data_IF_595011569805
#
_entry.id   IF_595011569805
#
_cell.length_a   1.000
_cell.length_b   1.000
_cell.length_c   1.000
_cell.angle_alpha   90.00
_cell.angle_beta   90.00
_cell.angle_gamma   90.00
#
_symmetry.space_group_name_H-M   'P 1'
#
loop_
_entity.id
_entity.type
_entity.pdbx_description
1 polymer ?
#
# COMPACT_ATOMS: atom_id res chain seq x y z
N UNK A 1 14.61 0.00 -1.08
CA UNK A 1 14.60 0.94 -0.07
C UNK A 1 13.89 0.15 1.33
N UNK A 2 14.69 0.23 2.14
CA UNK A 2 14.03 -0.16 3.78
C UNK A 2 13.86 0.86 4.70
N UNK A 3 12.87 1.16 5.38
CA UNK A 3 13.05 1.72 6.93
C UNK A 3 12.82 0.75 7.92
N UNK A 4 13.26 1.14 9.69
CA UNK A 4 12.90 0.80 10.29
C UNK A 4 13.32 -0.79 10.19
N UNK A 5 12.79 -1.54 10.74
CA UNK A 5 13.33 -2.86 11.07
C UNK A 5 12.45 -4.04 9.97
N UNK A 6 11.94 -3.38 8.92
CA UNK A 6 10.87 -3.95 7.68
C UNK A 6 11.96 -4.49 6.71
N UNK A 7 11.22 -6.03 6.36
CA UNK A 7 11.74 -6.42 5.19
C UNK A 7 10.85 -5.97 3.98
N UNK A 8 12.23 -5.51 2.78
CA UNK A 8 11.71 -4.71 1.66
C UNK A 8 10.86 -5.59 0.76
N UNK A 9 10.86 -6.49 0.83
CA UNK A 9 9.59 -7.47 0.30
C UNK A 9 7.92 -7.27 0.47
N UNK A 10 8.14 -7.07 1.89
CA UNK A 10 6.67 -6.32 2.44
C UNK A 10 5.88 -5.12 1.70
N UNK A 11 6.70 -4.26 1.42
CA UNK A 11 6.54 -3.22 0.58
C UNK A 11 5.35 -3.68 -0.66
N UNK A 12 5.61 -5.26 -0.98
CA UNK A 12 5.21 -4.89 -1.75
C UNK A 12 3.93 -5.82 -1.77
N UNK A 13 3.76 -6.33 -0.72
CA UNK A 13 2.19 -6.76 -0.12
C UNK A 13 1.09 -6.06 -0.30
N UNK A 14 -0.22 -7.14 -1.16
CA UNK A 14 -1.10 -5.88 -1.50
C UNK A 14 -1.90 -4.93 -0.30
N UNK A 15 -1.71 -5.58 1.35
CA UNK A 15 -2.81 -4.83 2.64
C UNK A 15 -1.28 -3.87 1.76
N UNK A 16 0.05 -4.14 2.24
CA UNK A 16 0.83 -2.47 2.52
C UNK A 16 1.04 -1.65 1.48
N UNK A 17 0.45 -2.11 0.07
CA UNK A 17 0.95 -1.12 -0.68
C UNK A 17 -0.46 -0.34 -0.57
N UNK A 18 -1.76 -1.00 -0.09
CA UNK A 18 -2.81 -0.12 0.37
C UNK A 18 -2.67 0.80 1.70
N UNK A 19 -1.45 0.63 2.66
CA UNK A 19 -1.28 1.29 3.33
C UNK A 19 -0.32 2.37 3.46
N UNK A 20 0.63 2.03 1.98
CA UNK A 20 1.38 3.24 1.36
C UNK A 20 0.54 3.95 0.52
N UNK A 21 -0.78 3.87 -0.25
CA UNK A 21 -1.35 4.49 -0.82
C UNK A 21 -2.26 5.33 0.10
N UNK A 22 -2.76 4.66 1.25
CA UNK A 22 -3.22 6.00 2.17
C UNK A 22 -2.32 6.40 3.17
N UNK A 23 -1.27 6.42 3.37
CA UNK A 23 0.00 7.21 3.74
C UNK A 23 -0.05 8.73 3.23
N UNK A 24 -0.21 8.60 2.13
CA UNK A 24 -0.02 9.65 0.95
C UNK A 24 -0.89 11.07 1.05
N UNK A 25 -2.22 10.46 1.72
CA UNK A 25 -3.03 10.94 2.11
C UNK A 25 -3.36 12.17 3.25
N UNK A 26 -1.91 12.02 4.13
CA UNK A 26 -2.21 12.38 5.01
C UNK A 26 -0.88 13.36 5.31
N UNK A 27 -2.09 14.58 5.57
CA UNK A 27 -1.85 16.57 5.22
C UNK A 27 0.42 16.48 5.88
N UNK A 28 0.94 16.83 5.72
CA UNK A 28 2.07 17.44 6.21
C UNK A 28 1.87 18.67 7.68
N UNK A 29 0.49 19.48 6.90
CA UNK A 29 -0.52 19.91 8.77
C UNK A 29 -0.51 19.09 9.77
N UNK A 30 -1.11 17.64 9.51
CA UNK A 30 -1.41 16.68 10.54
C UNK A 30 -0.25 15.79 11.29
N UNK A 31 1.18 15.97 10.86
CA UNK A 31 2.13 15.51 11.57
C UNK A 31 3.65 16.62 12.36
N UNK A 32 3.52 16.27 13.19
CA UNK A 32 4.31 16.88 14.33
C UNK A 32 5.72 16.51 14.55
N UNK A 33 7.00 16.60 13.82
CA UNK A 33 8.18 15.87 13.85
C UNK A 33 8.38 16.13 15.36
N UNK A 34 8.74 15.10 16.29
CA UNK A 34 10.07 15.15 17.44
C UNK A 34 11.82 15.60 16.52
N UNK A 35 12.16 16.86 16.85
CA UNK A 35 13.18 16.88 16.47
C UNK A 35 14.55 16.15 16.96
N UNK A 36 14.55 15.10 17.92
CA UNK A 36 15.37 15.09 18.60
C UNK A 36 15.20 13.60 18.28
N UNK A 37 14.21 12.35 17.91
CA UNK A 37 14.03 11.17 18.17
C UNK A 37 13.15 10.92 16.66
N UNK A 38 13.09 10.21 15.90
CA UNK A 38 12.92 9.55 14.73
C UNK A 38 11.54 9.26 14.84
N UNK A 39 10.80 10.40 15.31
CA UNK A 39 9.32 9.96 15.62
C UNK A 39 8.64 10.72 15.18
N UNK A 40 6.77 11.25 15.45
CA UNK A 40 6.08 11.64 15.04
C UNK A 40 5.14 11.75 15.67
N UNK A 41 4.06 13.18 15.88
CA UNK A 41 2.65 13.31 16.14
C UNK A 41 2.18 12.83 15.10
N UNK A 42 0.87 11.74 14.30
CA UNK A 42 0.06 12.00 13.36
C UNK A 42 -1.35 12.30 14.15
N UNK A 43 -2.12 13.45 13.74
CA UNK A 43 -3.31 13.68 13.76
C UNK A 43 -4.29 12.66 12.59
N UNK A 44 -5.14 12.36 13.78
CA UNK A 44 -6.48 11.83 12.40
C UNK A 44 -7.50 11.50 13.24
N UNK A 45 -8.29 10.21 13.18
CA UNK A 45 -9.76 10.29 13.70
C UNK A 45 -10.08 9.77 15.04
N UNK A 46 -8.83 9.33 16.19
CA UNK A 46 -8.59 9.64 17.40
C UNK A 46 -8.90 10.96 17.94
N UNK A 47 -9.74 10.97 19.17
CA UNK A 47 -9.34 12.28 20.13
C UNK A 47 -7.86 12.80 20.01
N UNK A 48 -7.04 11.69 20.73
CA UNK A 48 -5.43 11.77 20.36
C UNK A 48 -4.34 11.90 19.02
N UNK A 49 -3.22 12.46 18.92
CA UNK A 49 -2.44 11.91 17.70
C UNK A 49 -1.97 10.80 18.13
N UNK A 50 -1.98 10.20 17.05
CA UNK A 50 -1.41 8.60 17.40
C UNK A 50 0.54 8.90 17.20
N UNK A 51 1.32 8.56 18.25
CA UNK A 51 2.56 8.39 18.50
C UNK A 51 3.17 7.35 17.64
N UNK A 52 3.90 7.68 16.55
CA UNK A 52 4.38 6.52 15.72
C UNK A 52 6.51 6.69 15.93
N UNK A 53 6.64 6.15 15.24
CA UNK A 53 8.38 5.95 14.96
C UNK A 53 8.23 4.82 13.93
N UNK A 54 9.78 4.35 13.37
CA UNK A 54 9.94 3.91 12.27
C UNK A 54 9.43 2.03 12.83
N UNK A 55 9.15 1.93 13.79
CA UNK A 55 8.91 0.47 14.41
C UNK A 55 7.85 0.14 15.22
N UNK A 56 6.80 0.82 15.65
CA UNK A 56 6.06 1.06 16.27
C UNK A 56 4.78 2.40 16.35
N UNK A 57 3.88 2.14 16.26
CA UNK A 57 2.64 3.13 16.48
C UNK A 57 1.65 2.47 17.15
N UNK A 58 0.75 3.61 18.10
CA UNK A 58 -0.40 3.91 18.83
C UNK A 58 -1.41 3.23 18.11
N UNK A 59 -1.54 3.60 16.47
CA UNK A 59 -3.00 3.19 15.68
C UNK A 59 -3.17 1.83 15.85
N UNK A 60 -4.66 1.76 15.64
CA UNK A 60 -5.27 0.16 15.99
C UNK A 60 -4.76 -0.53 15.02
N UNK A 61 -4.20 -0.21 13.55
CA UNK A 61 -3.60 -0.87 12.05
C UNK A 61 -2.56 -1.20 12.50
N UNK A 62 -1.87 -1.00 13.52
CA UNK A 62 -0.36 -1.44 14.09
C UNK A 62 -0.40 -2.85 14.69
N UNK A 63 -1.50 -3.14 15.25
CA UNK A 63 -2.16 -4.47 15.84
C UNK A 63 -1.68 -5.57 15.16
N UNK A 64 -1.73 -5.85 13.79
CA UNK A 64 -0.96 -6.48 13.11
C UNK A 64 0.35 -7.09 12.72
N UNK A 65 0.91 -6.35 13.70
CA UNK A 65 2.60 -6.14 13.92
C UNK A 65 3.57 -6.35 12.59
N UNK A 66 2.55 -4.98 11.64
CA UNK A 66 3.24 -4.64 10.13
C UNK A 66 2.92 -2.86 10.67
N UNK A 67 3.95 -2.47 8.99
CA UNK A 67 4.05 -0.63 9.15
C UNK A 67 2.31 -0.44 8.74
N UNK A 68 1.35 0.48 9.60
CA UNK A 68 0.62 1.05 8.95
C UNK A 68 0.63 2.41 8.44
N UNK A 69 -0.06 2.85 7.82
CA UNK A 69 -0.10 4.20 7.02
C UNK A 69 0.75 5.45 7.64
N UNK A 70 1.00 5.50 8.97
CA UNK A 70 1.17 6.72 9.78
C UNK A 70 3.02 6.16 9.74
N UNK A 71 3.27 4.60 9.69
CA UNK A 71 4.95 4.87 9.53
C UNK A 71 5.07 5.07 8.25
N UNK A 72 4.69 4.90 7.45
CA UNK A 72 4.86 4.90 5.91
C UNK A 72 5.19 6.40 5.43
N UNK A 73 4.30 7.21 6.07
CA UNK A 73 4.07 8.48 6.38
C UNK A 73 5.27 9.37 6.90
N UNK A 74 5.92 8.77 8.07
CA UNK A 74 6.65 9.08 9.00
C UNK A 74 8.20 8.78 8.17
N UNK A 75 8.34 7.47 7.67
CA UNK A 75 9.65 7.58 6.86
C UNK A 75 9.85 8.08 5.45
N UNK A 76 8.40 7.86 4.72
CA UNK A 76 8.76 9.51 3.15
C UNK A 76 8.92 10.81 4.06
N UNK A 77 8.34 11.18 5.00
CA UNK A 77 9.03 12.78 5.82
C UNK A 77 10.16 13.17 6.26
N UNK A 78 11.07 11.56 6.38
CA UNK A 78 12.10 11.49 6.82
C UNK A 78 12.98 11.49 5.60
N UNK A 79 12.62 11.33 4.48
CA UNK A 79 13.06 11.07 3.24
C UNK A 79 13.78 9.21 2.88
N UNK A 80 13.56 8.63 4.09
CA UNK A 80 13.90 6.85 4.56
C UNK A 80 12.86 6.02 3.29
N UNK A 81 11.82 6.86 2.52
CA UNK A 81 11.03 6.04 1.90
C UNK A 81 10.46 6.95 1.00
N UNK A 82 10.90 6.42 -0.72
CA UNK A 82 10.08 7.45 -1.92
C UNK A 82 8.51 7.55 -1.94
N UNK A 83 8.15 6.30 -0.91
CA UNK A 83 6.70 5.64 -1.86
C UNK A 83 6.63 4.89 -2.72
N UNK A 84 5.41 4.94 -3.36
CA UNK A 84 5.32 3.91 -4.37
C UNK A 84 5.56 4.79 -5.61
N UNK A 85 6.08 3.44 -6.41
CA UNK A 85 6.55 3.76 -7.62
C UNK A 85 5.47 4.65 -8.39
N UNK A 86 6.02 5.87 -9.24
CA UNK A 86 5.46 7.10 -9.70
C UNK A 86 4.29 6.34 -10.85
N UNK A 87 3.45 7.03 -11.47
CA UNK A 87 2.65 6.44 -12.34
C UNK A 87 3.60 6.26 -13.90
N UNK A 88 3.55 5.27 -14.47
CA UNK A 88 4.24 5.64 -15.75
C UNK A 88 2.94 5.52 -17.26
N UNK A 89 2.30 6.20 -17.43
CA UNK A 89 1.43 6.34 -18.77
C UNK A 89 1.33 4.98 -19.58
N UNK A 90 2.70 5.30 -20.35
CA UNK A 90 3.02 4.26 -21.13
C UNK A 90 2.80 3.06 -20.79
N UNK A 91 3.38 2.50 -19.66
CA UNK A 91 3.40 1.47 -19.34
C UNK A 91 2.48 0.80 -19.17
N UNK A 92 0.56 1.29 -18.14
CA UNK A 92 -0.18 1.69 -17.94
C UNK A 92 -1.10 1.57 -19.14
N UNK A 93 -0.45 2.20 -20.43
CA UNK A 93 -1.38 1.84 -21.81
C UNK A 93 -1.20 0.30 -22.00
N UNK A 94 0.24 0.13 -22.29
CA UNK A 94 0.64 -1.20 -22.37
C UNK A 94 -0.47 -2.31 -21.75
N UNK A 95 -0.03 -2.04 -20.54
CA UNK A 95 -0.91 -3.26 -19.16
C UNK A 95 -2.07 -3.23 -20.12
N UNK A 96 -3.12 -1.96 -20.29
CA UNK A 96 -3.85 -2.06 -20.73
C UNK A 96 -4.76 -3.18 -21.73
N UNK A 97 -3.61 -2.44 -23.00
CA UNK A 97 -3.29 -3.89 -24.12
C UNK A 97 -3.18 -5.02 -23.64
N UNK A 98 -3.10 -5.27 -22.77
CA UNK A 98 -2.46 -6.94 -22.61
C UNK A 98 -4.22 -7.71 -21.43
N UNK A 99 -5.21 -6.52 -21.02
CA UNK A 99 -5.97 -7.30 -20.53
C UNK A 99 -6.63 -8.33 -20.91
N UNK A 100 -6.87 -8.09 -22.21
CA UNK A 100 -8.00 -9.16 -22.94
C UNK A 100 -6.83 -10.14 -23.24
N UNK A 101 -5.71 -10.37 -22.99
CA UNK A 101 -4.71 -11.71 -23.25
C UNK A 101 -4.82 -12.30 -21.72
N UNK A 102 -4.88 -11.34 -20.88
CA UNK A 102 -5.29 -12.10 -19.10
C UNK A 102 -6.48 -12.63 -19.41
N UNK A 103 -7.84 -11.83 -19.42
CA UNK A 103 -8.63 -12.35 -19.17
C UNK A 103 -8.89 -13.81 -20.30
N UNK A 104 -8.30 -13.66 -21.37
CA UNK A 104 -8.55 -15.31 -22.15
C UNK A 104 -7.95 -16.30 -21.31
N UNK A 105 -6.76 -16.26 -20.86
CA UNK A 105 -5.77 -16.85 -19.81
C UNK A 105 -6.31 -17.44 -18.64
N UNK A 106 -7.15 -16.65 -18.08
CA UNK A 106 -8.29 -17.23 -16.55
C UNK A 106 -9.73 -17.75 -17.21
N UNK A 107 -9.87 -17.25 -18.65
CA UNK A 107 -10.98 -18.17 -19.24
C UNK A 107 -10.68 -19.58 -19.65
N UNK A 108 -9.40 -19.99 -20.19
CA UNK A 108 -8.69 -21.34 -20.26
C UNK A 108 -8.67 -22.46 -19.09
N UNK A 109 -8.32 -21.38 -17.96
CA UNK A 109 -8.16 -22.30 -16.54
C UNK A 109 -9.71 -22.33 -16.01
N UNK A 110 -10.84 -21.50 -16.83
CA UNK A 110 -12.46 -22.26 -15.96
C UNK A 110 -13.06 -22.87 -17.28
N UNK A 111 -12.28 -23.10 -18.21
CA UNK A 111 -13.04 -24.09 -19.02
C UNK A 111 -12.22 -25.87 -18.95
N UNK A 112 -10.81 -25.61 -18.21
CA UNK A 112 -10.49 -26.50 -17.67
C UNK A 112 -11.06 -27.21 -16.08
N UNK A 113 -11.83 -26.45 -15.78
CA UNK A 113 -12.70 -26.14 -14.76
C UNK A 113 -11.42 -26.21 -13.23
N UNK A 114 -10.66 -25.72 -13.72
CA UNK A 114 -8.93 -24.99 -12.87
C UNK A 114 -9.89 -24.02 -11.60
N UNK A 115 -10.77 -23.07 -12.45
CA UNK A 115 -11.23 -22.26 -11.63
C UNK A 115 -12.87 -21.93 -11.22
N UNK A 116 -13.66 -21.50 -10.39
CA UNK A 116 -15.16 -21.50 -10.52
C UNK A 116 -15.62 -20.79 -11.69
N UNK A 117 -16.84 -20.24 -12.11
CA UNK A 117 -17.20 -19.13 -12.75
C UNK A 117 -17.06 -17.98 -12.13
N UNK A 118 -17.79 -17.93 -10.89
CA UNK A 118 -17.50 -16.80 -9.57
C UNK A 118 -16.28 -16.16 -9.99
N UNK A 119 -15.38 -17.15 -9.92
CA UNK A 119 -13.69 -16.85 -9.58
C UNK A 119 -13.47 -16.14 -10.31
N UNK A 120 -13.91 -16.46 -11.86
CA UNK A 120 -13.26 -16.26 -13.15
C UNK A 120 -13.95 -14.49 -13.36
N UNK A 121 -15.23 -14.49 -13.35
CA UNK A 121 -16.47 -13.31 -13.38
C UNK A 121 -15.52 -12.45 -12.24
N UNK A 122 -14.95 -12.51 -11.40
CA UNK A 122 -14.40 -11.67 -10.38
C UNK A 122 -13.38 -10.97 -11.01
N UNK A 123 -12.52 -11.74 -11.75
CA UNK A 123 -11.33 -11.68 -12.11
C UNK A 123 -11.09 -10.75 -13.07
N UNK A 124 -11.95 -11.26 -14.21
CA UNK A 124 -12.14 -10.59 -15.61
C UNK A 124 -12.64 -9.33 -15.18
N UNK A 125 -13.97 -9.25 -14.05
CA UNK A 125 -14.22 -7.44 -13.82
C UNK A 125 -13.28 -7.19 -13.07
N UNK A 126 -12.21 -7.65 -12.22
CA UNK A 126 -10.87 -6.51 -11.61
C UNK A 126 -10.30 -6.24 -13.09
N UNK A 127 -10.01 -6.57 -13.89
CA UNK A 127 -8.61 -6.39 -14.39
C UNK A 127 -9.66 -5.05 -15.63
N UNK A 128 -10.62 -5.53 -16.19
CA UNK A 128 -11.34 -4.43 -17.23
C UNK A 128 -11.70 -2.62 -16.39
N UNK A 129 -11.18 -2.50 -15.02
CA UNK A 129 -11.56 -1.61 -14.27
C UNK A 129 -10.38 -0.55 -14.10
#
# INVERSE_FOLDING_TARGET
MTFGNWDEALHFDPKQVTKIANALKIKDSDITLDPNTESALISGSGAEPYKVTLNDCTCGSFKDRKPCKHMYRLAMKLGLFDGPPAKNPAAEKAFKKEIPNEVDRYRKLYCEGAISAEKFAAIAKALEK
#
